data_IF_274933086011
#
_entry.id   IF_274933086011
#
_cell.length_a   1.000
_cell.length_b   1.000
_cell.length_c   1.000
_cell.angle_alpha   90.00
_cell.angle_beta   90.00
_cell.angle_gamma   90.00
#
_symmetry.space_group_name_H-M   'P 1'
#
loop_
_entity.id
_entity.type
_entity.pdbx_description
1 polymer ?
#
# COMPACT_ATOMS: atom_id res chain seq x y z
N UNK A 1 -51.42 -21.61 0.14
CA UNK A 1 -50.14 -21.34 -0.01
C UNK A 1 -48.93 -22.70 -0.01
N UNK A 2 -49.16 -23.98 0.44
CA UNK A 2 -48.55 -24.96 0.67
C UNK A 2 -48.81 -25.56 -0.55
N UNK A 3 -49.48 -25.65 -1.26
CA UNK A 3 -50.17 -26.63 -2.37
C UNK A 3 -49.16 -26.54 -3.53
N UNK A 4 -48.45 -25.06 -3.41
CA UNK A 4 -47.57 -24.76 -4.79
C UNK A 4 -45.95 -25.40 -4.64
N UNK A 5 -45.71 -26.10 -3.71
CA UNK A 5 -44.46 -26.28 -3.79
C UNK A 5 -44.46 -27.83 -3.90
N UNK A 6 -45.51 -28.98 -4.27
CA UNK A 6 -45.68 -30.13 -4.29
C UNK A 6 -45.30 -30.71 -6.05
N UNK A 7 -44.91 -29.56 -6.71
CA UNK A 7 -44.67 -30.09 -8.20
C UNK A 7 -43.54 -29.70 -8.86
N UNK A 8 -42.50 -29.95 -7.85
CA UNK A 8 -40.63 -29.63 -8.44
C UNK A 8 -40.15 -31.01 -7.86
N UNK A 9 -39.48 -31.76 -8.21
CA UNK A 9 -38.89 -33.26 -8.34
C UNK A 9 -37.19 -33.01 -7.25
N UNK A 10 -37.63 -32.58 -6.50
CA UNK A 10 -36.30 -32.20 -5.17
C UNK A 10 -36.98 -33.31 -3.43
N UNK A 11 -37.88 -33.48 -4.35
CA UNK A 11 -38.67 -34.31 -2.51
C UNK A 11 -38.54 -35.60 -2.21
N UNK A 12 -37.59 -36.40 -2.66
CA UNK A 12 -36.86 -37.40 -2.43
C UNK A 12 -35.56 -37.81 -1.30
N UNK A 13 -35.22 -36.49 -0.96
CA UNK A 13 -34.27 -36.48 -0.19
C UNK A 13 -34.59 -36.74 1.59
N UNK A 14 -34.17 -37.96 1.89
CA UNK A 14 -34.48 -38.23 3.39
C UNK A 14 -34.35 -37.04 4.51
N UNK A 15 -33.53 -36.27 3.99
CA UNK A 15 -32.98 -34.86 4.44
C UNK A 15 -34.54 -33.62 4.77
N UNK A 16 -35.39 -33.55 3.54
CA UNK A 16 -36.26 -32.55 4.00
C UNK A 16 -37.64 -32.90 4.33
N UNK A 17 -37.46 -34.29 4.42
CA UNK A 17 -38.50 -34.63 4.93
C UNK A 17 -38.32 -34.87 6.50
N UNK A 18 -37.15 -35.11 7.21
CA UNK A 18 -36.70 -34.73 8.83
C UNK A 18 -36.81 -33.21 8.96
N UNK A 19 -37.09 -32.30 8.08
CA UNK A 19 -36.94 -31.06 8.23
C UNK A 19 -38.09 -30.65 7.90
N UNK A 20 -39.17 -31.04 7.17
CA UNK A 20 -40.54 -30.54 7.18
C UNK A 20 -41.58 -31.39 8.20
N UNK A 21 -40.80 -32.54 9.26
CA UNK A 21 -41.56 -33.29 10.30
C UNK A 21 -41.20 -31.89 11.62
N UNK A 22 -40.16 -31.60 11.72
CA UNK A 22 -39.58 -30.55 12.50
C UNK A 22 -40.40 -29.24 12.40
N UNK A 23 -40.27 -29.13 11.43
CA UNK A 23 -41.20 -27.86 11.19
C UNK A 23 -42.66 -27.74 11.60
N UNK A 24 -43.37 -28.68 11.01
CA UNK A 24 -44.56 -29.17 11.84
C UNK A 24 -44.93 -29.40 13.26
N UNK A 25 -43.83 -29.59 13.53
CA UNK A 25 -43.76 -30.63 15.19
C UNK A 25 -43.82 -28.67 15.63
N UNK A 26 -42.87 -27.67 15.32
CA UNK A 26 -43.10 -26.44 15.50
C UNK A 26 -43.99 -25.67 15.16
N UNK A 27 -44.43 -25.67 14.09
CA UNK A 27 -45.97 -25.25 13.75
C UNK A 27 -46.97 -25.42 14.56
N UNK A 28 -47.37 -26.39 15.48
CA UNK A 28 -48.28 -27.29 16.19
C UNK A 28 -48.44 -26.53 17.83
N UNK A 29 -46.66 -26.32 18.14
CA UNK A 29 -46.55 -26.12 19.37
C UNK A 29 -46.63 -24.37 19.20
N UNK A 30 -46.99 -23.56 18.18
CA UNK A 30 -46.80 -22.03 18.29
C UNK A 30 -47.85 -21.65 18.19
N UNK A 31 -49.23 -21.60 18.83
CA UNK A 31 -50.05 -20.92 18.85
C UNK A 31 -49.93 -20.32 20.24
N UNK A 32 -49.72 -19.50 20.43
CA UNK A 32 -48.92 -18.52 21.55
C UNK A 32 -48.98 -17.66 21.72
N UNK A 33 -49.24 -16.51 22.06
CA UNK A 33 -48.88 -14.74 21.77
C UNK A 33 -48.08 -14.49 20.86
N UNK A 34 -49.08 -14.11 19.83
CA UNK A 34 -48.66 -13.38 18.30
C UNK A 34 -47.96 -11.83 18.69
N UNK A 35 -47.90 -11.52 19.68
CA UNK A 35 -47.15 -10.07 19.74
C UNK A 35 -45.62 -9.72 20.17
N UNK A 36 -45.35 -10.76 21.06
CA UNK A 36 -44.04 -10.83 21.28
C UNK A 36 -43.36 -11.68 20.67
N UNK A 37 -43.48 -12.37 19.59
CA UNK A 37 -42.55 -12.64 19.02
C UNK A 37 -42.33 -12.30 17.52
N UNK A 38 -43.56 -11.26 17.31
CA UNK A 38 -42.80 -10.34 16.35
C UNK A 38 -41.92 -9.21 16.59
N UNK A 39 -41.73 -8.84 17.53
CA UNK A 39 -41.19 -7.39 18.28
C UNK A 39 -39.51 -8.62 18.47
N UNK A 40 -39.66 -9.75 18.93
CA UNK A 40 -38.40 -10.28 19.12
C UNK A 40 -37.22 -10.42 18.17
N UNK A 41 -38.49 -11.50 16.82
CA UNK A 41 -37.68 -11.63 15.64
C UNK A 41 -37.28 -9.76 14.48
N UNK A 42 -37.87 -9.46 15.15
CA UNK A 42 -37.72 -7.63 14.61
C UNK A 42 -36.42 -7.02 14.81
N UNK A 43 -36.24 -7.17 16.76
CA UNK A 43 -34.98 -6.63 17.36
C UNK A 43 -33.79 -7.78 17.02
N UNK A 44 -33.87 -9.10 17.09
CA UNK A 44 -32.65 -9.92 16.40
C UNK A 44 -32.42 -9.65 14.77
N UNK A 45 -33.59 -9.83 13.72
CA UNK A 45 -32.78 -9.29 12.50
C UNK A 45 -32.16 -7.52 12.93
N UNK A 46 -33.02 -6.57 13.02
CA UNK A 46 -32.28 -5.28 13.30
C UNK A 46 -31.20 -5.37 14.19
N UNK A 47 -30.73 -6.28 14.81
CA UNK A 47 -28.68 -6.50 15.25
C UNK A 47 -28.52 -7.39 14.70
N UNK A 48 -29.01 -8.45 13.51
CA UNK A 48 -28.37 -8.67 12.56
C UNK A 48 -27.66 -8.29 11.18
N UNK A 49 -28.88 -7.22 11.21
CA UNK A 49 -28.44 -6.62 9.86
C UNK A 49 -27.52 -5.05 10.13
N UNK A 50 -27.55 -4.72 11.52
CA UNK A 50 -26.68 -3.46 12.09
C UNK A 50 -25.63 -3.96 12.35
N UNK A 51 -25.19 -5.03 12.54
CA UNK A 51 -23.60 -5.56 12.73
C UNK A 51 -23.50 -6.02 11.31
N UNK A 52 -23.91 -6.46 10.62
CA UNK A 52 -23.52 -6.52 9.12
C UNK A 52 -22.86 -5.45 7.81
N UNK A 53 -23.69 -4.06 8.54
CA UNK A 53 -23.40 -2.73 8.11
C UNK A 53 -22.21 -2.43 8.72
N UNK A 54 -22.08 -2.48 10.31
CA UNK A 54 -20.64 -1.88 10.49
C UNK A 54 -19.34 -2.62 9.94
N UNK A 55 -19.93 -3.88 9.82
CA UNK A 55 -19.16 -4.72 9.57
C UNK A 55 -18.52 -4.71 7.99
N UNK A 56 -19.36 -3.87 7.46
CA UNK A 56 -19.41 -3.53 5.74
C UNK A 56 -18.64 -2.29 5.58
N UNK A 57 -19.33 -0.93 6.61
CA UNK A 57 -18.48 0.37 6.89
C UNK A 57 -17.17 -0.01 7.42
N UNK A 58 -16.84 -1.15 8.56
CA UNK A 58 -15.61 -1.46 9.01
C UNK A 58 -14.62 -1.64 7.67
N UNK A 59 -15.16 -2.67 7.23
CA UNK A 59 -14.48 -3.07 5.49
C UNK A 59 -14.42 -2.57 4.68
N UNK A 60 -14.70 -1.50 4.26
CA UNK A 60 -14.63 0.01 3.76
C UNK A 60 -13.76 0.72 3.68
N UNK A 61 -13.53 1.49 5.18
CA UNK A 61 -12.98 2.04 5.86
C UNK A 61 -11.22 1.46 5.42
N UNK A 62 -11.43 -0.31 5.91
CA UNK A 62 -9.91 -0.43 5.95
C UNK A 62 -9.39 -0.60 4.14
N UNK A 63 -10.41 -0.75 3.03
CA UNK A 63 -10.16 -0.69 1.99
C UNK A 63 -9.60 0.58 1.50
N UNK A 64 -10.43 1.46 1.84
CA UNK A 64 -9.38 2.43 1.75
C UNK A 64 -8.21 3.27 2.39
N UNK A 65 -8.39 2.89 3.55
CA UNK A 65 -7.16 2.91 3.92
C UNK A 65 -5.96 1.82 3.87
N UNK A 66 -5.81 0.68 3.05
CA UNK A 66 -5.19 0.35 2.48
C UNK A 66 -4.89 1.10 1.34
N UNK A 67 -5.70 1.12 0.41
CA UNK A 67 -5.25 1.80 -1.20
C UNK A 67 -4.32 3.45 -0.64
N UNK A 68 -5.07 4.40 0.20
CA UNK A 68 -3.98 5.42 0.74
C UNK A 68 -2.73 5.13 1.61
N UNK A 69 -2.44 3.79 1.66
CA UNK A 69 -1.73 3.25 2.04
C UNK A 69 0.08 2.62 1.30
N UNK A 70 -0.96 2.20 -0.07
CA UNK A 70 -0.38 1.54 -1.00
C UNK A 70 0.06 2.70 -1.87
N UNK A 71 -0.54 3.38 -1.89
CA UNK A 71 -0.82 5.12 -3.19
C UNK A 71 0.75 6.32 -2.26
N UNK A 72 0.30 5.81 -0.83
CA UNK A 72 1.90 6.85 -0.26
C UNK A 72 3.04 6.35 -0.66
N UNK A 73 3.07 4.47 -0.42
CA UNK A 73 4.20 3.96 -0.77
C UNK A 73 4.99 3.86 -2.49
N UNK A 74 3.80 4.58 -3.33
CA UNK A 74 4.33 4.20 -4.62
C UNK A 74 4.83 5.46 -4.92
N UNK A 75 4.60 6.91 -4.18
CA UNK A 75 5.00 8.49 -4.28
C UNK A 75 6.29 8.28 -4.22
N UNK A 76 6.90 7.69 -2.91
CA UNK A 76 7.70 7.53 -2.21
C UNK A 76 9.02 6.90 -2.67
N UNK A 77 8.41 6.11 -4.46
CA UNK A 77 9.45 5.41 -4.99
C UNK A 77 9.43 6.07 -6.07
N UNK A 78 8.59 6.89 -6.90
CA UNK A 78 8.77 7.42 -7.74
C UNK A 78 9.91 8.30 -8.00
N UNK A 79 10.21 9.64 -7.46
CA UNK A 79 11.95 10.25 -7.02
C UNK A 79 12.63 9.85 -6.80
N UNK A 80 12.89 8.73 -6.31
CA UNK A 80 14.22 8.04 -6.56
C UNK A 80 14.54 7.14 -7.49
N UNK A 81 13.70 6.72 -8.37
CA UNK A 81 13.67 5.91 -9.88
C UNK A 81 13.82 7.09 -10.89
N UNK A 82 13.15 8.32 -9.79
CA UNK A 82 13.68 9.39 -11.56
C UNK A 82 14.89 9.81 -11.62
N UNK A 83 15.76 10.09 -10.32
CA UNK A 83 17.01 10.53 -10.25
C UNK A 83 18.03 8.98 -10.72
N UNK A 84 17.55 7.56 -10.63
CA UNK A 84 18.60 6.87 -11.26
C UNK A 84 18.44 6.57 -12.54
N UNK A 85 17.00 7.40 -13.30
CA UNK A 85 17.16 7.45 -14.82
C UNK A 85 17.76 8.56 -15.04
N UNK A 86 17.56 9.84 -14.41
CA UNK A 86 18.50 10.67 -15.51
C UNK A 86 20.09 10.58 -14.66
N UNK A 87 20.71 9.51 -14.30
CA UNK A 87 21.76 9.17 -14.05
C UNK A 87 22.12 8.23 -14.95
N UNK A 88 21.65 7.51 -15.12
CA UNK A 88 21.87 6.63 -16.44
C UNK A 88 21.68 7.62 -17.80
N UNK A 89 20.57 8.19 -17.85
CA UNK A 89 20.86 9.48 -19.28
C UNK A 89 22.15 10.03 -19.46
N UNK A 90 22.69 9.94 -18.24
CA UNK A 90 24.26 10.73 -17.89
C UNK A 90 24.77 9.91 -18.41
N UNK A 91 25.09 8.33 -18.84
CA UNK A 91 25.93 7.55 -19.46
C UNK A 91 25.77 7.71 -20.82
N UNK A 92 24.73 8.17 -21.48
CA UNK A 92 24.47 8.35 -23.03
C UNK A 92 25.38 9.67 -22.97
N UNK A 93 26.30 9.54 -24.55
CA UNK A 93 26.90 10.48 -25.43
C UNK A 93 26.04 11.50 -25.42
N UNK A 94 26.16 12.39 -24.57
CA UNK A 94 25.30 13.86 -24.61
C UNK A 94 25.95 14.64 -24.55
N UNK A 95 25.90 15.71 -25.53
CA UNK A 95 26.43 17.26 -25.73
C UNK A 95 27.27 17.86 -24.14
N UNK A 96 28.22 18.20 -24.38
CA UNK A 96 28.98 18.69 -23.04
C UNK A 96 28.02 19.32 -22.02
N UNK A 97 27.14 20.24 -22.21
CA UNK A 97 26.17 20.98 -21.44
C UNK A 97 25.59 20.36 -21.03
N UNK A 98 24.60 19.27 -21.96
CA UNK A 98 23.91 18.78 -20.89
C UNK A 98 24.31 17.75 -19.76
N UNK A 99 25.34 17.21 -19.66
CA UNK A 99 26.31 16.81 -18.64
C UNK A 99 26.12 17.40 -17.09
N UNK A 100 26.07 19.38 -17.19
CA UNK A 100 26.08 20.22 -16.38
C UNK A 100 25.09 20.21 -15.41
N UNK A 101 23.81 20.42 -16.71
CA UNK A 101 22.60 20.24 -15.79
C UNK A 101 21.82 19.01 -15.57
N UNK A 102 22.62 18.12 -15.35
CA UNK A 102 22.63 16.50 -15.09
C UNK A 102 23.35 16.24 -14.15
N UNK A 103 24.22 17.35 -13.66
CA UNK A 103 25.01 17.04 -12.66
C UNK A 103 24.27 18.21 -11.55
N UNK A 104 23.87 19.61 -12.04
CA UNK A 104 23.11 20.33 -11.12
C UNK A 104 22.11 19.02 -10.84
N UNK A 105 20.86 18.60 -11.35
CA UNK A 105 19.80 17.97 -10.97
C UNK A 105 20.30 16.69 -10.05
N UNK A 106 21.27 15.99 -10.19
CA UNK A 106 21.65 15.08 -8.99
C UNK A 106 22.53 16.07 -8.23
N UNK A 107 23.15 16.67 -8.00
CA UNK A 107 23.27 17.62 -6.81
C UNK A 107 22.22 18.05 -6.04
N UNK A 108 21.04 18.75 -6.63
CA UNK A 108 19.84 19.44 -5.62
C UNK A 108 19.03 18.12 -5.24
N UNK A 109 19.11 16.71 -5.73
CA UNK A 109 18.83 15.48 -5.18
C UNK A 109 19.20 14.79 -4.34
N UNK A 110 20.56 15.11 -4.25
CA UNK A 110 21.33 14.52 -3.12
C UNK A 110 21.82 15.13 -1.87
N UNK A 111 21.45 17.06 -1.94
CA UNK A 111 21.16 17.57 -1.11
C UNK A 111 19.85 17.70 -0.69
N UNK A 112 18.62 17.46 -1.02
CA UNK A 112 17.50 16.90 -0.55
C UNK A 112 17.52 15.81 -0.01
N UNK A 113 18.04 14.93 -0.21
CA UNK A 113 18.13 13.60 0.36
C UNK A 113 19.11 14.01 1.77
N UNK A 114 19.92 14.17 1.86
CA UNK A 114 21.21 14.82 2.85
C UNK A 114 19.85 15.04 4.05
N UNK A 115 19.43 16.28 3.46
CA UNK A 115 18.12 16.93 4.37
C UNK A 115 17.53 15.99 5.16
N UNK A 116 16.79 15.22 4.60
CA UNK A 116 15.64 14.58 4.58
C UNK A 116 16.24 13.35 5.82
N UNK A 117 17.55 12.72 5.21
CA UNK A 117 18.66 11.98 6.12
C UNK A 117 18.96 12.72 7.47
N UNK A 118 19.29 13.64 7.85
CA UNK A 118 19.39 14.66 8.57
C UNK A 118 17.97 14.88 9.92
N UNK A 119 16.76 14.82 9.12
CA UNK A 119 15.76 14.93 9.89
C UNK A 119 15.44 13.35 10.64
N UNK A 120 15.26 12.48 10.00
CA UNK A 120 15.41 11.20 10.14
C UNK A 120 16.38 10.74 10.92
N UNK A 121 17.12 11.50 11.96
CA UNK A 121 18.75 10.95 12.33
C UNK A 121 19.48 10.12 12.19
N UNK A 122 20.06 10.29 10.68
CA UNK A 122 20.39 8.94 9.95
C UNK A 122 21.46 9.35 9.60
N UNK A 123 22.80 9.29 10.49
CA UNK A 123 23.97 10.25 10.66
C UNK A 123 24.91 9.94 9.13
N UNK A 124 24.51 8.46 9.18
CA UNK A 124 25.60 7.64 7.74
C UNK A 124 24.95 8.34 5.91
N UNK A 125 23.38 8.18 6.44
CA UNK A 125 23.24 8.30 4.82
C UNK A 125 22.95 10.13 4.77
N UNK A 126 23.06 10.96 5.65
CA UNK A 126 22.90 12.31 5.79
C UNK A 126 24.41 12.62 5.11
N UNK A 127 25.53 12.01 5.52
CA UNK A 127 26.78 12.14 5.25
C UNK A 127 27.15 11.53 3.67
N UNK A 128 26.83 10.99 3.52
CA UNK A 128 27.05 10.02 1.44
C UNK A 128 25.95 10.99 1.44
N UNK A 129 25.10 11.23 1.07
CA UNK A 129 24.36 12.31 0.71
C UNK A 129 24.73 13.48 0.17
N UNK A 130 25.64 14.03 1.38
CA UNK A 130 26.00 15.14 1.70
C UNK A 130 27.50 15.46 0.40
N UNK A 131 28.10 14.07 0.38
CA UNK A 131 29.17 13.97 -0.48
C UNK A 131 29.11 13.81 -1.66
N UNK A 132 27.63 13.18 -1.79
CA UNK A 132 27.63 12.93 -3.09
C UNK A 132 27.23 14.07 -3.93
N UNK A 133 26.41 15.10 -3.21
CA UNK A 133 25.89 16.19 -3.34
C UNK A 133 27.48 17.44 -3.48
N UNK A 134 28.49 16.82 -2.96
CA UNK A 134 29.73 17.93 -2.71
C UNK A 134 30.75 17.60 -4.47
N UNK A 135 30.39 16.14 -4.45
CA UNK A 135 31.08 15.59 -5.91
C UNK A 135 30.26 16.36 -6.79
N UNK A 136 28.78 16.14 -7.10
CA UNK A 136 28.02 16.59 -8.54
C UNK A 136 28.05 18.47 -7.85
N UNK A 137 28.70 18.78 -7.74
CA UNK A 137 27.99 20.28 -7.55
C UNK A 137 29.04 21.20 -8.50
N UNK A 138 28.47 22.02 -9.60
CA UNK A 138 28.94 22.50 -10.87
C UNK A 138 29.78 23.45 -9.96
N UNK A 139 29.68 24.18 -8.83
CA UNK A 139 30.53 24.96 -8.44
C UNK A 139 32.07 24.82 -7.84
N UNK A 140 32.12 23.26 -7.93
CA UNK A 140 33.21 22.60 -7.90
C UNK A 140 34.02 21.99 -8.80
N UNK A 141 34.93 22.63 -9.65
CA UNK A 141 35.22 21.88 -10.96
C UNK A 141 36.31 20.87 -10.68
N UNK A 142 35.64 19.61 -10.46
CA UNK A 142 36.46 18.36 -9.91
C UNK A 142 37.06 17.39 -11.57
N UNK A 143 38.06 17.96 -12.17
CA UNK A 143 38.59 17.59 -13.38
C UNK A 143 38.98 16.15 -13.33
N UNK A 144 37.92 15.18 -13.64
CA UNK A 144 38.24 14.02 -13.57
C UNK A 144 37.82 13.84 -14.85
N UNK A 145 38.41 12.36 -15.73
CA UNK A 145 38.14 11.50 -16.72
C UNK A 145 37.04 11.13 -16.71
N UNK A 146 36.12 11.00 -17.68
CA UNK A 146 34.67 10.77 -18.05
C UNK A 146 34.80 9.07 -17.77
N UNK A 147 35.79 8.07 -17.86
CA UNK A 147 35.36 7.27 -17.07
C UNK A 147 35.45 7.24 -15.46
N UNK A 148 36.40 7.61 -15.22
CA UNK A 148 36.07 8.20 -13.41
C UNK A 148 34.69 8.36 -12.97
N UNK A 149 34.12 9.38 -13.72
CA UNK A 149 33.08 9.92 -13.36
C UNK A 149 31.96 8.88 -14.22
N UNK A 150 31.61 7.98 -14.40
CA UNK A 150 31.20 6.86 -14.91
C UNK A 150 30.76 5.76 -13.61
N UNK A 151 32.05 5.42 -12.90
CA UNK A 151 32.34 4.58 -11.82
C UNK A 151 31.23 5.74 -10.47
N UNK A 152 31.81 6.68 -10.28
CA UNK A 152 30.78 7.71 -9.47
C UNK A 152 29.56 7.80 -9.52
N UNK A 153 29.04 7.82 -10.40
CA UNK A 153 27.14 7.66 -11.20
C UNK A 153 26.64 6.31 -10.78
N UNK A 154 27.91 4.85 -10.80
CA UNK A 154 27.17 4.33 -10.54
C UNK A 154 27.01 4.11 -8.86
N UNK A 155 28.21 4.27 -8.36
CA UNK A 155 28.36 4.45 -7.14
C UNK A 155 26.91 5.23 -6.01
N UNK A 156 26.84 6.26 -6.60
CA UNK A 156 25.72 7.49 -6.05
C UNK A 156 24.41 6.84 -6.67
N UNK A 157 24.46 5.97 -7.86
CA UNK A 157 22.93 5.12 -8.02
C UNK A 157 22.91 4.22 -7.55
N UNK A 158 23.96 3.12 -6.77
CA UNK A 158 23.58 2.56 -5.59
C UNK A 158 23.25 2.69 -4.46
N UNK A 159 23.83 4.41 -3.64
CA UNK A 159 23.72 5.06 -2.79
C UNK A 159 22.25 4.86 -2.26
N UNK A 160 21.48 6.13 -3.81
CA UNK A 160 20.55 6.26 -3.55
C UNK A 160 19.63 4.58 -3.75
N UNK A 161 19.54 3.85 -4.38
CA UNK A 161 18.89 2.73 -4.12
C UNK A 161 18.75 2.26 -2.95
N UNK A 162 19.50 1.89 -2.02
CA UNK A 162 20.28 0.97 -1.36
C UNK A 162 19.90 2.13 0.03
N UNK A 163 20.04 3.17 0.11
CA UNK A 163 19.65 4.67 1.63
C UNK A 163 18.03 4.27 1.00
N UNK A 164 17.18 4.56 -0.24
CA UNK A 164 15.92 4.27 -0.36
C UNK A 164 15.31 3.01 0.03
N UNK A 165 16.10 2.08 -0.27
CA UNK A 165 15.21 0.64 0.31
C UNK A 165 15.79 0.90 2.19
N UNK A 166 16.82 1.00 2.73
CA UNK A 166 17.38 1.38 4.41
C UNK A 166 16.37 2.24 5.02
N UNK A 167 16.02 3.20 4.04
CA UNK A 167 14.99 4.30 4.73
C UNK A 167 13.59 3.44 5.11
N UNK A 168 12.92 2.28 4.60
CA UNK A 168 11.36 1.52 4.11
C UNK A 168 12.03 0.80 5.28
N UNK A 169 13.02 0.06 6.33
CA UNK A 169 13.51 -0.65 7.61
C UNK A 169 13.15 0.62 8.53
N UNK A 170 12.26 -0.07 9.48
CA UNK A 170 12.10 0.63 10.81
C UNK A 170 13.89 0.92 11.50
N UNK A 171 14.65 1.24 12.39
CA UNK A 171 15.49 1.55 12.61
C UNK A 171 15.17 0.55 13.72
N UNK A 172 16.10 -0.57 14.07
CA UNK A 172 16.54 -1.51 14.89
C UNK A 172 17.15 -0.40 16.14
N UNK A 173 16.35 -0.10 17.16
CA UNK A 173 16.44 0.70 18.31
C UNK A 173 17.48 -0.98 18.89
N UNK A 174 18.06 -0.56 18.98
CA UNK A 174 19.47 -1.51 19.69
C UNK A 174 19.31 -1.24 20.97
#
# INVERSE_FOLDING_TARGET
MFERLKSESYLHSPFYLQILSELHDLCILRRDDSSSHRTFWKEAMEGQVLRKLEMDATAAKRKKQQKERIMAKGKEMLWPAAVVVILLVAWADMPGDFYKVVKFTVCAACGFMAWKAHQEGRVFWRNAYALAAAAYNPFLPIRMERESWEIVSVVVMLLVVVGSLARRQPLKSA
#
